data_IF_904639778315
#
_entry.id   IF_904639778315
#
_cell.length_a   1.000
_cell.length_b   1.000
_cell.length_c   1.000
_cell.angle_alpha   90.00
_cell.angle_beta   90.00
_cell.angle_gamma   90.00
#
_symmetry.space_group_name_H-M   'P 1'
#
loop_
_entity.id
_entity.type
_entity.pdbx_description
1 polymer ?
#
# COMPACT_ATOMS: atom_id res chain seq x y z
N UNK A 1 -25.52 -22.01 5.88
CA UNK A 1 -25.25 -20.87 4.49
C UNK A 1 -23.65 -21.01 3.80
N UNK A 2 -24.34 -20.73 2.63
CA UNK A 2 -22.81 -21.39 1.39
C UNK A 2 -21.52 -20.33 1.56
N UNK A 3 -21.75 -19.30 2.28
CA UNK A 3 -20.34 -18.64 3.06
C UNK A 3 -19.34 -19.33 4.40
N UNK A 4 -20.49 -20.00 4.50
CA UNK A 4 -19.59 -21.11 5.62
C UNK A 4 -19.19 -22.03 5.25
N UNK A 5 -19.90 -22.57 3.98
CA UNK A 5 -18.84 -23.81 3.23
C UNK A 5 -17.55 -23.21 2.76
N UNK A 6 -17.50 -22.42 2.08
CA UNK A 6 -16.61 -21.56 1.19
C UNK A 6 -15.46 -21.00 2.14
N UNK A 7 -15.62 -20.77 3.47
CA UNK A 7 -15.17 -20.27 4.64
C UNK A 7 -13.14 -20.86 4.90
N UNK A 8 -13.40 -22.05 4.83
CA UNK A 8 -12.22 -22.87 5.12
C UNK A 8 -11.40 -22.94 3.72
N UNK A 9 -11.71 -22.13 2.46
CA UNK A 9 -10.77 -22.15 1.29
C UNK A 9 -10.52 -20.59 1.53
N UNK A 10 -11.24 -19.77 2.01
CA UNK A 10 -10.74 -18.44 2.37
C UNK A 10 -10.62 -17.63 3.47
N UNK A 11 -8.84 -17.90 3.88
CA UNK A 11 -8.43 -18.17 5.16
C UNK A 11 -7.27 -16.89 5.00
N UNK A 12 -6.80 -16.83 6.32
CA UNK A 12 -5.49 -16.00 6.22
C UNK A 12 -4.41 -16.51 5.59
N UNK A 13 -4.53 -17.89 6.11
CA UNK A 13 -3.56 -18.85 5.31
C UNK A 13 -3.13 -18.98 3.98
N UNK A 14 -4.53 -19.51 2.65
CA UNK A 14 -4.52 -19.36 1.75
C UNK A 14 -4.80 -18.00 1.14
N UNK A 15 -4.79 -17.04 1.52
CA UNK A 15 -4.79 -15.70 1.43
C UNK A 15 -3.48 -15.31 0.11
N UNK A 16 -3.68 -14.92 -1.26
CA UNK A 16 -2.27 -14.41 -1.72
C UNK A 16 -2.84 -13.20 -2.70
N UNK A 17 -2.04 -12.13 -2.98
CA UNK A 17 -2.30 -11.13 -3.28
C UNK A 17 -2.45 -11.16 -4.89
N UNK A 18 -1.80 -12.37 -4.97
CA UNK A 18 -1.99 -12.17 -6.33
C UNK A 18 -2.79 -13.36 -7.23
N UNK A 19 -3.22 -14.02 -6.58
CA UNK A 19 -3.89 -15.62 -7.13
C UNK A 19 -4.82 -15.82 -6.62
N UNK A 20 -5.55 -15.57 -4.92
CA UNK A 20 -6.35 -15.65 -3.86
C UNK A 20 -6.40 -14.68 -3.08
N UNK A 21 -7.24 -13.73 -3.69
CA UNK A 21 -7.61 -12.54 -2.89
C UNK A 21 -9.26 -12.27 -3.37
N UNK A 22 -9.77 -10.81 -2.84
CA UNK A 22 -10.91 -10.65 -2.04
C UNK A 22 -12.06 -10.80 -3.94
N UNK A 23 -11.05 -10.31 -4.87
CA UNK A 23 -11.56 -10.62 -6.44
C UNK A 23 -12.28 -12.10 -6.80
N UNK A 24 -11.22 -12.78 -6.03
CA UNK A 24 -11.37 -14.22 -6.59
C UNK A 24 -12.45 -15.12 -5.74
N UNK A 25 -12.47 -14.18 -4.40
CA UNK A 25 -13.60 -14.49 -3.19
C UNK A 25 -15.51 -14.22 -3.97
N UNK A 26 -14.95 -12.69 -4.25
CA UNK A 26 -15.87 -11.92 -4.70
C UNK A 26 -16.77 -12.57 -5.88
N UNK A 27 -16.18 -13.03 -6.87
CA UNK A 27 -16.44 -13.64 -8.09
C UNK A 27 -16.99 -15.14 -7.67
N UNK A 28 -16.18 -15.97 -6.97
CA UNK A 28 -17.25 -17.24 -6.65
C UNK A 28 -18.79 -16.75 -5.58
N UNK A 29 -18.24 -16.04 -5.59
CA UNK A 29 -19.89 -15.11 -4.59
C UNK A 29 -21.09 -15.01 -5.55
N UNK A 30 -20.11 -14.22 -6.65
CA UNK A 30 -21.06 -13.54 -7.82
C UNK A 30 -21.72 -15.15 -8.29
N UNK A 31 -21.19 -15.84 -8.94
CA UNK A 31 -21.33 -17.02 -10.00
C UNK A 31 -22.49 -17.90 -9.12
N UNK A 32 -22.89 -17.60 -7.84
CA UNK A 32 -23.14 -18.54 -6.80
C UNK A 32 -24.62 -17.88 -6.16
N UNK A 33 -24.51 -16.38 -6.27
CA UNK A 33 -25.67 -16.04 -6.60
C UNK A 33 -26.29 -15.22 -7.26
N UNK A 34 -25.77 -15.08 -8.60
CA UNK A 34 -26.22 -14.58 -9.64
C UNK A 34 -25.83 -15.22 -10.92
N UNK A 35 -25.38 -16.76 -10.82
CA UNK A 35 -24.41 -16.73 -11.91
C UNK A 35 -23.81 -16.26 -12.70
N UNK A 36 -23.19 -15.26 -12.76
CA UNK A 36 -22.05 -14.45 -13.82
C UNK A 36 -20.73 -14.11 -12.80
N UNK A 37 -20.17 -13.85 -13.92
CA UNK A 37 -18.81 -13.77 -13.66
C UNK A 37 -18.34 -12.13 -13.30
N UNK A 38 -17.63 -11.63 -12.39
CA UNK A 38 -16.84 -10.47 -12.08
C UNK A 38 -16.18 -10.18 -13.36
N UNK A 39 -15.90 -8.77 -13.96
CA UNK A 39 -15.29 -7.94 -15.10
C UNK A 39 -13.77 -8.93 -15.08
N UNK A 40 -13.48 -9.40 -16.25
CA UNK A 40 -12.35 -10.01 -16.58
C UNK A 40 -10.91 -9.30 -16.25
N UNK A 41 -11.24 -8.15 -16.46
CA UNK A 41 -10.02 -6.99 -16.28
C UNK A 41 -9.36 -6.83 -15.01
N UNK A 42 -10.53 -7.11 -13.79
CA UNK A 42 -10.48 -6.99 -12.51
C UNK A 42 -9.48 -8.41 -11.94
N UNK A 43 -9.93 -9.56 -12.50
CA UNK A 43 -9.24 -10.87 -12.38
C UNK A 43 -8.15 -10.81 -12.96
N UNK A 44 -7.71 -10.51 -14.06
CA UNK A 44 -6.33 -10.56 -14.66
C UNK A 44 -5.59 -9.36 -14.52
N UNK A 45 -5.76 -7.90 -13.51
CA UNK A 45 -5.06 -7.24 -13.02
C UNK A 45 -3.73 -7.64 -12.47
N UNK A 46 -3.68 -8.76 -11.40
CA UNK A 46 -2.53 -9.27 -11.44
C UNK A 46 -1.93 -9.70 -12.55
N UNK A 47 -2.18 -10.66 -13.72
CA UNK A 47 -0.95 -11.28 -14.61
C UNK A 47 -0.55 -9.82 -15.46
N UNK A 48 -1.52 -9.19 -15.57
CA UNK A 48 -1.11 -7.04 -16.62
C UNK A 48 0.16 -6.70 -15.81
N UNK A 49 0.30 -6.51 -14.21
CA UNK A 49 1.23 -6.31 -13.55
C UNK A 49 2.37 -6.94 -13.58
N UNK A 50 2.08 -8.27 -13.40
CA UNK A 50 3.49 -9.33 -13.42
C UNK A 50 4.04 -9.47 -14.43
N UNK A 51 3.66 -9.13 -15.81
CA UNK A 51 3.68 -9.26 -17.05
C UNK A 51 4.59 -7.76 -17.29
N UNK A 52 4.42 -6.88 -17.00
CA UNK A 52 4.65 -5.48 -17.36
C UNK A 52 6.16 -5.21 -17.00
N UNK A 53 6.94 -4.36 -17.64
CA UNK A 53 8.17 -4.35 -17.17
C UNK A 53 8.94 -3.99 -15.21
N UNK A 54 8.00 -3.89 -15.13
CA UNK A 54 8.44 -2.64 -13.48
C UNK A 54 7.84 -4.23 -12.76
N UNK A 55 6.76 -5.19 -13.40
CA UNK A 55 6.50 -6.12 -12.21
C UNK A 55 7.41 -6.97 -11.35
N UNK A 56 8.61 -6.96 -12.28
CA UNK A 56 9.63 -8.16 -11.42
C UNK A 56 9.92 -7.12 -10.70
N UNK A 57 10.05 -5.83 -10.45
CA UNK A 57 11.07 -5.08 -9.61
C UNK A 57 9.75 -4.48 -8.17
N UNK A 58 8.74 -5.06 -8.40
CA UNK A 58 7.89 -4.66 -7.27
C UNK A 58 7.46 -6.25 -6.76
N UNK A 59 7.66 -7.22 -8.03
CA UNK A 59 7.36 -8.24 -6.88
C UNK A 59 7.88 -8.90 -5.70
N UNK A 60 8.62 -8.07 -5.20
CA UNK A 60 9.06 -8.06 -3.42
C UNK A 60 8.09 -7.51 -2.56
N UNK A 61 8.02 -6.12 -3.25
CA UNK A 61 6.78 -5.23 -1.99
C UNK A 61 5.36 -5.79 -2.29
N UNK A 62 5.12 -6.90 -3.39
CA UNK A 62 3.93 -7.77 -3.07
C UNK A 62 4.14 -8.48 -1.95
N UNK A 63 5.15 -9.09 -1.99
CA UNK A 63 5.11 -10.60 -1.25
C UNK A 63 5.59 -9.84 0.06
N UNK A 64 5.91 -8.74 0.60
CA UNK A 64 5.86 -7.90 1.73
C UNK A 64 4.80 -8.17 2.14
N UNK A 65 4.53 -7.22 1.06
CA UNK A 65 2.27 -6.57 1.39
C UNK A 65 1.77 -8.20 2.00
N UNK A 66 1.80 -8.93 0.95
CA UNK A 66 1.28 -10.41 1.20
C UNK A 66 1.64 -10.69 2.58
N UNK A 67 2.68 -11.46 2.98
CA UNK A 67 3.05 -11.40 4.44
C UNK A 67 2.44 -10.85 4.85
N UNK A 68 2.24 -9.28 5.36
CA UNK A 68 1.79 -8.63 6.51
C UNK A 68 0.36 -8.52 6.39
N UNK A 69 -0.38 -8.50 5.43
CA UNK A 69 -1.72 -9.11 5.51
C UNK A 69 -2.17 -10.61 6.10
N UNK A 70 -1.28 -11.30 5.69
CA UNK A 70 -1.24 -12.60 6.17
C UNK A 70 -1.12 -12.69 7.73
N UNK A 71 -0.48 -11.97 8.21
CA UNK A 71 -0.54 -11.99 9.79
C UNK A 71 -1.12 -10.59 10.07
N UNK A 72 -2.24 -10.42 9.33
CA UNK A 72 -3.27 -9.33 10.10
C UNK A 72 -2.39 -8.06 10.98
N UNK A 73 -1.51 -7.65 9.66
CA UNK A 73 -0.76 -6.48 10.51
C UNK A 73 -1.24 -5.21 9.31
N UNK A 74 -0.81 -4.28 10.20
CA UNK A 74 -1.58 -3.39 9.01
C UNK A 74 -0.12 -3.28 7.85
N UNK A 75 -0.82 -2.65 6.80
CA UNK A 75 0.73 -2.57 5.95
C UNK A 75 1.30 -1.27 6.48
N UNK A 76 2.39 -1.06 6.19
CA UNK A 76 3.01 -0.06 5.97
C UNK A 76 3.28 0.90 4.70
N UNK A 77 3.68 2.19 4.38
CA UNK A 77 4.09 2.65 3.13
C UNK A 77 5.27 1.84 2.24
N UNK A 78 4.90 1.35 1.74
CA UNK A 78 6.18 0.84 0.62
C UNK A 78 7.37 1.84 0.74
N UNK A 79 8.55 1.64 1.30
CA UNK A 79 9.77 2.32 1.18
C UNK A 79 10.78 1.63 0.03
N UNK A 80 11.30 2.54 -0.97
CA UNK A 80 11.75 2.16 -1.75
C UNK A 80 13.41 1.82 -1.42
N UNK A 81 13.71 0.84 -1.58
CA UNK A 81 15.05 0.80 -0.84
C UNK A 81 16.19 0.40 -2.24
N UNK A 82 16.64 1.34 -2.78
CA UNK A 82 18.15 0.71 -3.39
C UNK A 82 18.83 -0.49 -2.62
N UNK A 83 18.63 -1.67 -3.30
CA UNK A 83 19.74 -2.47 -2.91
C UNK A 83 21.70 -2.33 -2.27
N UNK A 84 21.59 -1.89 -1.42
CA UNK A 84 23.11 -1.68 -0.98
C UNK A 84 23.92 -3.10 -1.31
N UNK A 85 24.83 -2.58 -2.24
CA UNK A 85 25.63 -3.30 -2.67
C UNK A 85 26.73 -3.80 -1.32
N UNK A 86 26.36 -4.99 -0.84
CA UNK A 86 27.51 -5.30 0.24
C UNK A 86 28.98 -5.47 -0.47
N UNK A 87 29.76 -4.72 0.15
CA UNK A 87 30.93 -4.89 -0.42
C UNK A 87 31.53 -6.34 0.00
N UNK A 88 31.45 -7.11 -1.22
CA UNK A 88 32.17 -8.53 -1.37
C UNK A 88 33.62 -8.95 -0.45
N UNK A 89 33.43 -9.10 0.31
CA UNK A 89 34.94 -9.83 1.10
C UNK A 89 35.49 -10.90 -0.06
N UNK A 90 36.42 -10.81 -0.12
CA UNK A 90 37.28 -11.58 -2.01
C UNK A 90 37.79 -12.72 -1.35
N UNK A 91 37.46 -13.65 -1.93
CA UNK A 91 37.80 -14.56 -1.84
C UNK A 91 39.35 -15.00 -2.39
N UNK A 92 40.88 -15.75 -1.83
CA UNK A 92 41.91 -15.75 -2.64
C UNK A 92 41.86 -16.67 -3.66
N UNK A 93 42.43 -16.55 -4.61
CA UNK A 93 42.74 -18.13 -5.48
C UNK A 93 42.93 -18.71 -5.43
N UNK A 94 42.85 -19.89 -5.93
CA UNK A 94 43.28 -21.16 -6.14
C UNK A 94 43.06 -21.61 -7.52
N UNK A 95 44.35 -21.83 -7.99
CA UNK A 95 44.22 -22.07 -9.43
C UNK A 95 44.10 -23.51 -10.17
N UNK A 96 43.10 -23.80 -11.02
CA UNK A 96 42.91 -25.33 -11.57
C UNK A 96 42.20 -25.17 -12.78
N UNK A 97 43.11 -25.56 -13.54
CA UNK A 97 43.03 -25.82 -15.28
C UNK A 97 42.04 -26.93 -15.79
N UNK A 98 41.50 -26.12 -17.28
CA UNK A 98 41.74 -26.95 -18.62
C UNK A 98 40.67 -26.05 -19.19
N UNK A 99 41.00 -25.84 -20.89
CA UNK A 99 40.30 -26.25 -21.75
C UNK A 99 38.65 -25.33 -21.95
N UNK A 100 38.59 -24.51 -23.08
CA UNK A 100 38.33 -24.74 -24.53
C UNK A 100 37.99 -23.34 -25.40
N UNK A 101 38.81 -23.27 -26.79
CA UNK A 101 38.69 -22.24 -27.26
C UNK A 101 37.48 -21.84 -28.23
N UNK A 102 38.04 -20.20 -28.56
CA UNK A 102 36.64 -19.50 -28.80
C UNK A 102 37.12 -18.46 -29.54
N UNK A 103 37.66 -17.96 -30.60
CA UNK A 103 37.88 -16.53 -30.87
C UNK A 103 36.88 -15.98 -31.38
N UNK A 104 36.60 -14.39 -31.06
CA UNK A 104 36.78 -13.26 -32.32
C UNK A 104 36.67 -11.96 -31.67
N UNK A 105 37.11 -11.32 -32.05
CA UNK A 105 37.83 -9.95 -32.08
C UNK A 105 36.56 -8.46 -31.68
N UNK A 106 37.03 -7.58 -30.94
CA UNK A 106 37.12 -6.34 -31.31
C UNK A 106 35.77 -5.31 -31.88
N UNK A 107 35.36 -4.20 -30.67
CA UNK A 107 35.28 -3.16 -30.58
C UNK A 107 35.32 -2.24 -29.98
N UNK A 108 36.58 -1.46 -29.35
CA UNK A 108 36.11 0.23 -28.94
C UNK A 108 36.16 1.11 -29.61
N UNK A 109 35.19 2.08 -29.24
CA UNK A 109 35.76 3.35 -29.04
C UNK A 109 34.78 4.19 -28.21
N UNK A 110 35.32 4.43 -26.72
CA UNK A 110 35.54 5.61 -26.38
C UNK A 110 35.00 6.81 -27.06
N UNK A 111 34.12 7.87 -26.47
CA UNK A 111 34.79 8.87 -24.95
C UNK A 111 33.69 9.97 -25.23
N UNK A 112 33.81 10.33 -23.85
CA UNK A 112 33.67 11.55 -23.41
C UNK A 112 31.88 12.15 -23.26
N UNK A 113 31.63 12.89 -22.57
CA UNK A 113 32.10 14.05 -21.32
C UNK A 113 31.24 14.16 -20.28
N UNK A 114 31.67 14.58 -18.80
CA UNK A 114 31.37 15.16 -17.87
C UNK A 114 30.49 16.17 -17.88
N UNK A 115 29.35 16.94 -17.23
CA UNK A 115 29.47 17.88 -16.53
C UNK A 115 28.00 18.46 -15.48
N UNK A 116 28.30 19.61 -14.79
CA UNK A 116 27.51 18.81 -13.65
C UNK A 116 26.53 20.49 -13.36
N UNK A 117 25.22 20.25 -12.82
CA UNK A 117 24.64 20.89 -12.03
C UNK A 117 22.88 20.85 -11.73
N UNK A 118 23.05 20.98 -10.30
CA UNK A 118 22.09 21.81 -9.82
C UNK A 118 20.38 21.16 -9.22
N UNK A 119 20.42 20.60 -8.21
CA UNK A 119 19.29 20.79 -7.36
C UNK A 119 18.93 22.22 -7.21
N UNK A 120 17.67 22.51 -7.04
CA UNK A 120 17.11 23.22 -5.47
C UNK A 120 15.98 22.36 -5.05
N UNK A 121 15.28 22.93 -3.71
CA UNK A 121 15.12 21.34 -2.75
C UNK A 121 13.68 22.39 -2.54
N UNK A 122 12.01 21.17 -2.16
CA UNK A 122 11.84 21.49 -1.09
C UNK A 122 10.53 20.85 -1.10
N UNK A 123 10.79 19.97 -0.20
CA UNK A 123 9.09 19.08 0.07
C UNK A 123 8.16 20.08 1.28
N UNK A 124 6.90 20.40 0.63
CA UNK A 124 5.82 20.96 1.90
C UNK A 124 5.04 19.32 1.77
N UNK A 125 4.94 19.11 2.91
CA UNK A 125 4.05 18.01 3.40
C UNK A 125 2.43 18.47 3.04
N UNK A 126 1.45 17.98 1.56
CA UNK A 126 0.26 18.35 1.69
C UNK A 126 -0.51 17.33 2.05
N UNK A 127 -1.08 17.29 3.28
CA UNK A 127 -2.27 16.65 4.15
C UNK A 127 -3.30 16.38 3.15
N UNK A 128 -4.36 15.49 3.19
CA UNK A 128 -5.50 15.06 2.54
C UNK A 128 -6.13 15.86 1.92
N UNK A 129 -6.05 15.61 0.87
CA UNK A 129 -7.60 16.24 0.25
C UNK A 129 -8.46 15.07 -0.63
N UNK A 130 -9.32 14.30 -0.03
CA UNK A 130 -10.23 13.83 -1.33
C UNK A 130 -10.99 14.54 -1.12
N UNK A 131 -11.38 15.37 -2.63
CA UNK A 131 -12.27 15.63 -3.63
C UNK A 131 -12.56 14.82 -4.60
N UNK A 132 -13.78 14.41 -4.49
CA UNK A 132 -14.95 15.22 -5.79
C UNK A 132 -16.12 13.97 -5.60
N UNK A 133 -17.39 14.19 -6.30
CA UNK A 133 -17.89 15.48 -6.68
C UNK A 133 -19.42 16.26 -6.65
N UNK A 134 -19.65 17.21 -7.06
CA UNK A 134 -21.27 17.26 -7.43
C UNK A 134 -21.59 18.32 -6.35
N UNK A 135 -21.25 19.86 -6.55
CA UNK A 135 -22.81 20.57 -7.17
C UNK A 135 -24.53 20.27 -6.58
N UNK A 136 -24.28 21.08 -5.37
CA UNK A 136 -26.20 21.69 -5.18
C UNK A 136 -26.25 22.13 -3.82
N UNK A 137 -26.74 23.37 -3.57
CA UNK A 137 -26.78 23.92 -2.52
C UNK A 137 -28.12 23.59 -1.76
N UNK A 138 -28.04 22.72 -0.73
CA UNK A 138 -29.18 22.90 0.19
C UNK A 138 -28.32 22.79 1.54
N UNK A 139 -28.32 23.38 2.39
CA UNK A 139 -27.92 23.32 3.99
C UNK A 139 -28.47 22.12 4.94
N UNK A 140 -28.13 21.27 4.16
CA UNK A 140 -28.05 19.55 4.85
C UNK A 140 -27.80 20.10 6.39
N UNK A 141 -28.52 19.84 7.24
CA UNK A 141 -28.17 19.65 8.96
C UNK A 141 -27.55 18.76 9.75
N UNK A 142 -27.45 17.77 8.95
CA UNK A 142 -26.38 16.31 8.65
C UNK A 142 -24.77 16.66 8.46
N UNK A 143 -24.97 17.91 7.84
CA UNK A 143 -23.38 17.94 6.68
C UNK A 143 -23.10 19.05 7.91
N UNK A 144 -23.48 20.13 8.71
CA UNK A 144 -23.01 20.78 9.62
C UNK A 144 -22.82 20.15 10.87
N UNK A 145 -23.71 18.70 11.29
CA UNK A 145 -22.94 18.27 12.54
C UNK A 145 -22.01 17.17 12.31
N UNK A 146 -21.38 16.71 10.58
CA UNK A 146 -20.36 16.43 10.27
C UNK A 146 -19.03 17.21 10.14
N UNK A 147 -19.71 18.29 9.49
CA UNK A 147 -18.27 19.09 9.91
C UNK A 147 -17.83 19.47 11.59
N UNK A 148 -18.78 20.03 12.26
CA UNK A 148 -18.26 20.19 13.39
C UNK A 148 -17.49 19.02 13.86
N UNK A 149 -18.04 17.62 13.92
CA UNK A 149 -17.23 16.59 14.44
C UNK A 149 -15.73 16.43 13.51
N UNK A 150 -15.85 16.95 12.48
CA UNK A 150 -14.58 16.58 11.80
C UNK A 150 -13.35 17.62 12.54
N UNK A 151 -14.03 19.14 12.73
CA UNK A 151 -13.22 19.87 13.63
C UNK A 151 -12.31 19.60 14.70
N UNK A 152 -13.49 18.77 15.35
CA UNK A 152 -13.19 18.70 16.46
C UNK A 152 -12.16 17.42 16.62
N UNK A 153 -12.13 16.67 15.90
CA UNK A 153 -11.14 15.61 16.04
C UNK A 153 -10.12 16.03 15.24
N UNK A 154 -10.03 17.11 14.49
CA UNK A 154 -8.73 17.62 13.89
C UNK A 154 -8.15 18.33 15.17
N UNK A 155 -8.68 19.05 15.87
CA UNK A 155 -8.37 20.07 16.90
C UNK A 155 -7.91 18.93 18.17
N UNK A 156 -8.38 17.90 18.02
CA UNK A 156 -7.88 16.16 19.43
C UNK A 156 -6.69 16.18 18.45
N UNK A 157 -6.56 15.86 17.69
CA UNK A 157 -5.26 15.38 16.88
C UNK A 157 -4.08 16.52 16.83
N UNK A 158 -4.81 17.38 16.31
CA UNK A 158 -3.28 18.48 16.56
C UNK A 158 -2.82 18.71 18.24
N UNK A 159 -3.78 18.65 19.41
CA UNK A 159 -3.07 18.75 20.20
C UNK A 159 -2.46 17.21 20.81
N UNK A 160 -2.54 15.74 20.21
CA UNK A 160 -2.27 14.80 20.91
C UNK A 160 -0.52 15.26 20.24
N UNK A 161 -0.58 15.61 19.22
CA UNK A 161 0.28 15.33 18.12
C UNK A 161 1.42 16.58 18.64
N UNK A 162 1.22 17.80 19.04
CA UNK A 162 1.84 18.75 19.89
C UNK A 162 2.37 17.90 21.11
N UNK A 163 1.76 17.18 21.64
CA UNK A 163 2.43 16.45 23.41
C UNK A 163 3.85 15.49 22.58
N UNK A 164 4.00 15.34 21.21
CA UNK A 164 5.19 14.92 20.71
C UNK A 164 5.62 13.47 21.04
N UNK A 165 4.38 12.49 21.86
CA UNK A 165 4.24 11.59 22.25
C UNK A 165 3.69 10.48 21.29
N UNK A 166 3.23 10.43 20.64
CA UNK A 166 2.44 9.60 19.46
C UNK A 166 2.94 9.67 18.01
N UNK A 167 2.92 8.59 17.24
CA UNK A 167 3.04 8.49 15.89
C UNK A 167 1.66 9.14 15.74
N UNK A 168 1.67 9.50 14.22
CA UNK A 168 0.36 10.35 13.88
C UNK A 168 -0.80 9.33 13.41
N UNK A 169 -0.78 7.95 12.83
CA UNK A 169 -1.59 6.60 13.13
C UNK A 169 -2.23 6.63 14.33
N UNK A 170 -1.26 6.34 15.50
CA UNK A 170 -1.70 6.04 16.67
C UNK A 170 -2.87 7.40 17.30
N UNK A 171 -2.09 8.72 16.99
CA UNK A 171 -2.75 10.25 17.14
C UNK A 171 -4.34 10.60 16.65
N UNK A 172 -4.31 10.00 15.46
CA UNK A 172 -5.42 10.16 14.61
C UNK A 172 -6.70 9.16 14.92
N UNK A 173 -6.19 8.11 15.44
CA UNK A 173 -7.09 6.69 15.91
C UNK A 173 -7.55 7.59 16.89
N UNK A 174 -6.39 8.05 18.10
CA UNK A 174 -6.82 8.14 19.84
C UNK A 174 -7.91 9.41 19.63
N UNK A 175 -7.11 10.29 19.05
CA UNK A 175 -8.66 11.52 18.55
C UNK A 175 -9.89 11.38 17.81
N UNK A 176 -10.18 10.59 17.25
CA UNK A 176 -11.27 9.81 16.89
C UNK A 176 -11.84 9.30 17.91
N UNK A 177 -11.80 8.06 18.48
CA UNK A 177 -12.16 7.60 19.66
C UNK A 177 -12.40 8.41 20.49
N UNK A 178 -11.84 9.53 20.94
CA UNK A 178 -11.78 10.61 22.20
C UNK A 178 -13.20 11.91 21.93
N UNK A 179 -13.08 12.14 20.30
CA UNK A 179 -14.52 12.40 19.88
C UNK A 179 -15.30 12.08 19.66
N UNK A 180 -15.71 10.42 19.70
CA UNK A 180 -16.44 9.95 19.77
C UNK A 180 -17.54 9.27 20.76
N UNK A 181 -16.62 9.17 21.92
CA UNK A 181 -16.86 8.80 23.34
C UNK A 181 -17.42 10.13 23.67
N UNK A 182 -17.00 11.30 23.38
CA UNK A 182 -18.01 12.60 24.27
C UNK A 182 -18.78 12.90 23.52
N UNK A 183 -19.15 12.48 21.89
CA UNK A 183 -20.92 12.68 21.55
C UNK A 183 -21.76 11.34 21.66
N UNK A 184 -20.99 10.46 22.14
CA UNK A 184 -21.66 9.17 23.23
C UNK A 184 -22.18 9.48 24.68
N UNK A 185 -21.71 10.61 24.75
CA UNK A 185 -21.65 10.87 26.53
C UNK A 185 -22.73 11.78 26.48
N UNK A 186 -22.75 12.74 25.35
CA UNK A 186 -23.51 13.54 25.00
C UNK A 186 -25.17 13.59 24.73
N UNK A 187 -25.00 12.20 24.12
CA UNK A 187 -26.16 12.12 23.42
C UNK A 187 -27.10 10.92 24.11
N UNK A 188 -26.41 9.89 25.45
CA UNK A 188 -26.93 9.73 26.63
C UNK A 188 -27.11 10.62 27.66
N UNK A 189 -26.61 11.84 28.08
CA UNK A 189 -27.26 12.89 29.05
C UNK A 189 -28.19 13.80 28.78
N UNK A 190 -28.53 13.46 27.34
CA UNK A 190 -29.72 14.37 26.84
C UNK A 190 -30.92 13.69 26.34
N UNK A 191 -31.15 12.71 27.56
CA UNK A 191 -32.44 11.02 27.25
C UNK A 191 -32.91 11.34 29.10
#
# INVERSE_FOLDING_TARGET
MYLQEISPRYTAETYSLLTHNCNNFSNEIAQFLVGATIPDYILNLPNEVTNSPMGALIMPMIQQLESTLRANAVPQAPQFRPATIAPASQPTLSVGKSSSSGVYQSNKPESQDGEKKNVPPAVKPVGEQEKTPANGVVKDPLGDARSKVQEEITREFAAIMATGTLRASEAAALATKKVMQRYGDTFAAMN
#
